data_IF_039186323560
#
_entry.id   IF_039186323560
#
_cell.length_a   1.000
_cell.length_b   1.000
_cell.length_c   1.000
_cell.angle_alpha   90.00
_cell.angle_beta   90.00
_cell.angle_gamma   90.00
#
_symmetry.space_group_name_H-M   'P 1'
#
loop_
_entity.id
_entity.type
_entity.pdbx_description
1 polymer ?
#
# COMPACT_ATOMS: atom_id res chain seq x y z
N UNK A 1 -4.12 -5.15 11.57
CA UNK A 1 -4.08 -3.97 11.45
C UNK A 1 -4.36 -2.49 12.16
N UNK A 2 -3.25 -1.62 11.79
CA UNK A 2 -3.45 -0.49 12.81
C UNK A 2 -5.18 -0.05 12.93
N UNK A 3 -5.37 1.26 13.60
CA UNK A 3 -6.97 1.35 13.20
C UNK A 3 -6.81 2.29 12.49
N UNK A 4 -5.94 3.42 12.48
CA UNK A 4 -5.96 4.27 11.74
C UNK A 4 -5.49 4.22 10.48
N UNK A 5 -5.01 3.23 10.29
CA UNK A 5 -4.56 2.36 8.67
C UNK A 5 -6.21 1.90 7.99
N UNK A 6 -6.66 1.11 8.91
CA UNK A 6 -8.22 0.55 8.79
C UNK A 6 -9.26 1.88 8.41
N UNK A 7 -9.08 2.85 9.19
CA UNK A 7 -9.77 4.25 8.88
C UNK A 7 -9.33 4.64 7.05
N UNK A 8 -8.16 5.19 7.14
CA UNK A 8 -7.59 5.41 6.46
C UNK A 8 -8.01 4.53 4.98
N UNK A 9 -8.05 2.98 4.80
CA UNK A 9 -8.41 2.28 3.46
C UNK A 9 -9.94 2.10 3.20
N UNK A 10 -10.81 2.45 4.27
CA UNK A 10 -12.18 2.79 4.43
C UNK A 10 -12.33 3.52 3.12
N UNK A 11 -11.98 4.83 3.63
CA UNK A 11 -12.17 6.20 2.79
C UNK A 11 -11.69 5.96 1.70
N UNK A 12 -10.69 4.73 0.70
CA UNK A 12 -10.41 4.46 -0.75
C UNK A 12 -11.34 3.05 -1.15
N UNK A 13 -11.84 2.77 -0.02
CA UNK A 13 -13.00 1.74 -0.52
C UNK A 13 -13.83 2.62 -1.43
N UNK A 14 -14.40 3.31 -1.25
CA UNK A 14 -15.62 4.35 -1.41
C UNK A 14 -15.23 5.13 -2.87
N UNK A 15 -14.02 5.53 -2.86
CA UNK A 15 -13.37 6.14 -4.76
C UNK A 15 -13.28 4.67 -5.55
N UNK A 16 -12.83 3.59 -4.45
CA UNK A 16 -12.82 2.58 -5.51
C UNK A 16 -13.79 1.81 -5.86
N UNK A 17 -14.98 1.95 -4.95
CA UNK A 17 -16.23 1.33 -5.92
C UNK A 17 -17.10 2.48 -7.08
N UNK A 18 -16.78 3.99 -6.33
CA UNK A 18 -17.03 4.66 -7.03
C UNK A 18 -16.20 4.84 -8.95
N UNK A 19 -15.26 4.35 -9.21
CA UNK A 19 -13.88 4.09 -9.94
C UNK A 19 -13.62 2.75 -9.99
N UNK A 20 -14.39 2.01 -11.08
CA UNK A 20 -14.08 0.39 -11.12
C UNK A 20 -12.81 0.07 -12.40
N UNK A 21 -12.86 1.08 -13.21
CA UNK A 21 -11.66 0.77 -13.91
C UNK A 21 -10.08 1.30 -13.38
N UNK A 22 -10.20 1.68 -12.09
CA UNK A 22 -8.94 1.61 -11.16
C UNK A 22 -8.28 1.03 -11.05
N UNK A 23 -7.22 0.23 -11.55
CA UNK A 23 -6.17 -0.19 -10.78
C UNK A 23 -4.88 0.16 -10.28
N UNK A 24 -4.74 -0.53 -8.73
CA UNK A 24 -3.71 0.20 -8.05
C UNK A 24 -2.70 -1.52 -7.98
N UNK A 25 -1.41 -0.48 -8.17
CA UNK A 25 -0.22 -1.34 -7.50
C UNK A 25 0.02 -1.01 -5.30
N UNK A 26 0.28 -1.82 -4.95
CA UNK A 26 0.24 -1.88 -3.05
C UNK A 26 1.66 -2.20 -3.26
N UNK A 27 2.56 -1.47 -2.73
CA UNK A 27 3.64 -1.36 -2.74
C UNK A 27 4.14 -1.42 -0.63
N UNK A 28 4.93 -2.37 -0.74
CA UNK A 28 5.25 -2.36 0.91
C UNK A 28 7.11 -2.22 0.96
N UNK A 29 6.91 -1.12 2.03
CA UNK A 29 8.39 -0.89 2.14
C UNK A 29 8.79 -1.14 3.60
N UNK A 30 9.89 -1.38 3.82
CA UNK A 30 10.82 -1.52 5.04
C UNK A 30 11.85 -0.26 5.47
N UNK A 31 11.89 0.03 6.81
CA UNK A 31 13.20 0.42 7.17
C UNK A 31 14.55 -0.53 6.66
N UNK A 32 15.41 -0.01 7.06
CA UNK A 32 16.76 -0.11 6.73
C UNK A 32 17.35 -1.15 7.94
N UNK A 33 16.86 -1.42 8.81
CA UNK A 33 16.87 -2.88 10.12
C UNK A 33 16.44 -4.19 9.89
N UNK A 34 17.55 -4.73 9.64
CA UNK A 34 17.06 -5.93 9.41
C UNK A 34 17.85 -7.06 8.13
N UNK A 35 17.59 -8.10 7.39
CA UNK A 35 17.83 -8.64 6.48
C UNK A 35 17.09 -8.00 5.32
N UNK A 36 17.66 -7.74 4.23
CA UNK A 36 16.80 -7.48 2.92
C UNK A 36 16.01 -8.48 2.51
N UNK A 37 15.79 -9.75 2.33
CA UNK A 37 14.99 -10.74 2.26
C UNK A 37 14.00 -10.91 3.61
N UNK A 38 14.40 -10.50 4.81
CA UNK A 38 12.93 -10.28 5.77
C UNK A 38 12.21 -9.28 5.71
N UNK A 39 12.97 -7.56 5.09
CA UNK A 39 12.37 -6.79 5.06
C UNK A 39 11.70 -6.92 3.81
N UNK A 40 12.06 -7.17 2.38
CA UNK A 40 11.08 -8.25 1.35
C UNK A 40 10.05 -8.51 2.06
N UNK A 41 10.13 -10.00 2.80
CA UNK A 41 9.40 -10.67 3.55
C UNK A 41 8.20 -9.62 4.32
N UNK A 42 8.85 -8.96 4.80
CA UNK A 42 7.85 -7.71 6.04
C UNK A 42 7.15 -6.90 4.97
N UNK A 43 7.74 -6.35 4.07
CA UNK A 43 6.59 -5.52 3.58
C UNK A 43 5.76 -6.30 2.22
N UNK A 44 5.74 -7.18 1.77
CA UNK A 44 5.38 -8.32 0.96
C UNK A 44 4.17 -8.77 1.94
N UNK A 45 4.19 -9.40 2.85
CA UNK A 45 2.77 -9.66 4.01
C UNK A 45 2.10 -8.19 4.40
N UNK A 46 2.48 -7.18 4.65
CA UNK A 46 1.75 -5.83 4.88
C UNK A 46 0.81 -5.31 3.64
N UNK A 47 1.50 -5.74 2.63
CA UNK A 47 1.01 -5.39 1.47
C UNK A 47 0.14 -6.44 1.55
N UNK A 48 0.37 -7.55 1.02
CA UNK A 48 -1.15 -8.52 0.96
C UNK A 48 -2.24 -8.04 2.14
N UNK A 49 -1.98 -8.11 3.09
CA UNK A 49 -2.60 -7.36 3.98
C UNK A 49 -3.73 -6.42 3.71
N UNK A 50 -2.96 -5.57 2.97
CA UNK A 50 -4.20 -4.06 2.52
C UNK A 50 -5.24 -4.46 1.33
N UNK A 51 -4.35 -5.79 0.63
CA UNK A 51 -4.87 -6.11 -0.62
C UNK A 51 -6.54 -6.66 -0.25
N UNK A 52 -5.66 -7.90 1.10
CA UNK A 52 -7.07 -8.95 0.99
C UNK A 52 -7.96 -8.08 2.56
N UNK A 53 -7.72 -6.97 2.62
CA UNK A 53 -8.64 -6.07 3.21
C UNK A 53 -9.62 -5.30 2.55
N UNK A 54 -9.00 -4.48 1.28
CA UNK A 54 -9.74 -4.17 0.18
C UNK A 54 -10.61 -5.06 -0.37
N UNK A 55 -10.20 -6.20 -0.91
CA UNK A 55 -10.98 -7.35 -1.62
C UNK A 55 -12.32 -7.70 -0.46
N UNK A 56 -12.23 -7.71 1.16
CA UNK A 56 -13.13 -8.19 1.92
C UNK A 56 -14.15 -7.03 1.99
N UNK A 57 -13.83 -6.00 1.42
CA UNK A 57 -15.58 -4.80 1.10
C UNK A 57 -16.01 -5.38 -0.65
N UNK A 58 -15.76 -6.29 -1.28
CA UNK A 58 -16.05 -6.54 -2.33
C UNK A 58 -15.21 -5.83 -3.33
N UNK A 59 -14.34 -5.44 -3.62
CA UNK A 59 -13.36 -5.43 -4.64
C UNK A 59 -12.39 -5.90 -5.23
N UNK A 60 -12.91 -6.63 -6.65
CA UNK A 60 -12.43 -7.31 -7.47
C UNK A 60 -10.67 -7.10 -7.13
N UNK A 61 -10.32 -8.76 -6.44
CA UNK A 61 -8.47 -9.30 -6.38
C UNK A 61 -8.15 -8.40 -7.85
N UNK A 62 -8.52 -8.82 -9.22
CA UNK A 62 -7.76 -8.12 -10.28
C UNK A 62 -7.48 -6.94 -10.60
N UNK A 63 -8.20 -6.23 -9.56
CA UNK A 63 -7.45 -4.70 -9.82
C UNK A 63 -6.44 -4.17 -8.94
N UNK A 64 -5.71 -5.39 -8.20
CA UNK A 64 -4.55 -5.21 -7.13
C UNK A 64 -3.29 -5.82 -7.98
N UNK A 65 -2.60 -5.42 -8.13
CA UNK A 65 -1.62 -6.25 -7.63
C UNK A 65 -0.62 -5.80 -6.04
N UNK A 66 0.69 -6.73 -5.94
CA UNK A 66 1.41 -6.20 -4.67
C UNK A 66 2.67 -6.46 -5.32
N UNK A 67 3.88 -5.85 -4.94
CA UNK A 67 5.31 -5.82 -4.31
C UNK A 67 5.84 -5.61 -3.50
N UNK A 68 6.51 -6.08 -3.44
CA UNK A 68 7.67 -5.46 -2.18
C UNK A 68 8.79 -5.25 -2.46
N UNK A 69 9.45 -3.72 -2.12
CA UNK A 69 10.96 -3.08 -2.48
C UNK A 69 11.64 -3.50 -0.78
N UNK A 70 11.21 -3.79 0.39
CA UNK A 70 11.70 -3.74 1.57
C UNK A 70 12.53 -2.87 1.80
N UNK A 71 13.67 -2.81 1.78
CA UNK A 71 14.37 -1.39 2.76
C UNK A 71 15.36 -0.79 1.13
N UNK A 72 14.96 -1.37 -0.06
CA UNK A 72 15.66 -0.74 -1.51
C UNK A 72 15.01 0.44 -1.99
N UNK A 73 13.94 0.82 -1.45
CA UNK A 73 13.18 1.77 -2.47
C UNK A 73 12.98 3.10 -0.63
N UNK A 74 14.05 3.94 0.06
CA UNK A 74 13.45 4.71 0.93
C UNK A 74 13.26 5.67 0.75
N UNK A 75 12.05 6.28 1.27
CA UNK A 75 11.47 7.56 0.87
C UNK A 75 12.51 8.67 1.63
N UNK A 76 12.86 8.52 2.70
CA UNK A 76 14.01 9.66 3.17
C UNK A 76 15.12 8.87 3.30
N UNK A 77 16.37 9.26 3.42
CA UNK A 77 17.75 8.66 3.72
C UNK A 77 18.28 9.06 4.69
N UNK A 78 18.68 7.98 6.15
CA UNK A 78 19.55 8.11 7.37
C UNK A 78 18.30 6.68 7.99
N UNK A 79 19.82 6.62 9.26
CA UNK A 79 19.48 5.46 9.67
C UNK A 79 18.68 6.21 11.36
N UNK A 80 18.10 6.78 12.07
CA UNK A 80 17.43 7.37 13.03
C UNK A 80 15.32 7.31 12.54
N UNK A 81 15.10 7.71 14.00
CA UNK A 81 13.46 7.09 13.93
C UNK A 81 12.83 8.21 12.95
N UNK A 82 13.09 9.41 12.87
CA UNK A 82 12.60 9.84 11.57
C UNK A 82 12.63 9.20 10.30
N UNK A 83 13.45 9.53 9.39
CA UNK A 83 13.96 8.18 8.53
C UNK A 83 12.84 7.41 8.90
N UNK A 84 13.17 6.02 9.17
CA UNK A 84 12.45 4.53 9.52
C UNK A 84 11.22 4.70 9.92
N UNK A 85 10.52 5.92 10.23
CA UNK A 85 9.02 6.07 10.56
C UNK A 85 8.54 6.16 9.26
N UNK A 86 9.14 6.87 8.04
CA UNK A 86 9.04 6.97 7.17
C UNK A 86 9.02 6.27 5.75
N UNK A 87 10.16 5.41 6.38
CA UNK A 87 10.55 4.14 5.35
C UNK A 87 9.59 3.18 5.68
N UNK A 88 9.07 2.85 6.65
CA UNK A 88 7.91 1.99 7.02
C UNK A 88 6.33 2.46 7.00
N UNK A 89 6.36 2.37 5.34
CA UNK A 89 5.26 2.42 5.02
C UNK A 89 4.75 1.71 3.96
N UNK A 90 2.96 1.32 3.32
CA UNK A 90 2.91 1.23 2.34
C UNK A 90 2.28 2.54 1.63
N UNK A 91 2.82 1.57 0.27
CA UNK A 91 2.10 3.14 -0.71
C UNK A 91 1.14 2.35 -1.96
N UNK A 92 0.59 3.46 -2.39
CA UNK A 92 -0.63 3.02 -3.50
C UNK A 92 0.14 3.38 -5.12
N UNK A 93 -0.14 3.10 -5.73
CA UNK A 93 0.27 3.39 -7.39
C UNK A 93 -0.48 2.81 -8.21
N UNK A 94 -1.32 4.51 -8.78
CA UNK A 94 -2.01 3.65 -9.93
C UNK A 94 -1.29 2.95 -10.89
N UNK A 95 -2.27 1.72 -11.34
CA UNK A 95 -1.01 1.37 -12.67
C UNK A 95 -2.35 1.47 -14.42
N UNK A 96 -3.76 1.81 -13.63
CA UNK A 96 -4.59 2.02 -14.82
C UNK A 96 -5.77 2.81 -14.28
N UNK A 97 -6.25 3.38 -15.09
CA UNK A 97 -7.84 4.03 -14.61
C UNK A 97 -8.24 5.32 -14.01
N UNK A 98 -6.65 6.27 -14.01
CA UNK A 98 -6.51 7.28 -13.42
C UNK A 98 -7.34 8.47 -13.57
N UNK A 99 -7.92 8.32 -15.35
CA UNK A 99 -8.79 9.64 -15.53
C UNK A 99 -10.34 9.14 -15.09
N UNK A 100 -10.24 7.89 -14.75
CA UNK A 100 -11.99 7.44 -13.79
C UNK A 100 -12.09 7.17 -12.29
N UNK A 101 -10.70 8.05 -11.84
CA UNK A 101 -10.92 8.84 -10.28
C UNK A 101 -11.98 9.65 -10.44
N UNK A 102 -13.01 9.49 -9.72
CA UNK A 102 -13.83 10.45 -9.17
C UNK A 102 -13.46 10.68 -7.94
N UNK A 103 -13.31 11.74 -7.87
CA UNK A 103 -12.87 11.70 -6.03
C UNK A 103 -14.36 11.50 -5.15
N UNK A 104 -15.24 12.14 -5.87
CA UNK A 104 -16.86 12.23 -5.26
C UNK A 104 -17.34 13.51 -4.66
N UNK A 105 -18.17 13.68 -5.10
CA UNK A 105 -18.27 15.42 -4.80
C UNK A 105 -18.40 15.41 -3.43
#
# INVERSE_FOLDING_TARGET
>A
MRDDAASALRAKVDILRASPQVQLRIEGHADDRGSTEYNLALGNRRAVAVRDFLTGFGLSESRFSVVSFGEERPLESGSDESAWSRNRRGQFVITAGENAINPGN
#
